data_IF_484571725298
#
_entry.id   IF_484571725298
#
_cell.length_a   1.000
_cell.length_b   1.000
_cell.length_c   1.000
_cell.angle_alpha   90.00
_cell.angle_beta   90.00
_cell.angle_gamma   90.00
#
_symmetry.space_group_name_H-M   'P 1'
#
loop_
_entity.id
_entity.type
_entity.pdbx_description
1 polymer ?
#
# COMPACT_ATOMS: atom_id res chain seq x y z
N UNK A 1 -16.93 -34.23 25.91
CA UNK A 1 -17.51 -34.84 24.53
C UNK A 1 -16.13 -34.43 23.52
N UNK A 2 -16.05 -35.89 23.18
CA UNK A 2 -14.76 -36.46 22.41
C UNK A 2 -15.77 -36.40 20.71
N UNK A 3 -15.83 -34.96 20.02
CA UNK A 3 -16.03 -35.52 18.86
C UNK A 3 -15.31 -36.24 17.65
N UNK A 4 -15.58 -37.48 17.49
CA UNK A 4 -15.01 -38.29 17.06
C UNK A 4 -15.04 -37.51 15.53
N UNK A 5 -13.93 -36.80 15.20
CA UNK A 5 -13.72 -36.83 13.81
C UNK A 5 -13.80 -38.25 13.28
N UNK A 6 -15.25 -38.51 12.16
CA UNK A 6 -15.47 -39.50 11.03
C UNK A 6 -13.98 -39.37 10.12
N UNK A 7 -13.18 -40.10 10.19
CA UNK A 7 -12.32 -40.38 9.42
C UNK A 7 -12.53 -40.49 7.94
N UNK A 8 -12.41 -39.33 7.11
CA UNK A 8 -12.81 -39.03 5.88
C UNK A 8 -11.59 -39.71 5.10
N UNK A 9 -11.05 -40.52 4.05
CA UNK A 9 -9.92 -40.80 3.36
C UNK A 9 -9.14 -39.91 3.07
N UNK A 10 -8.00 -39.82 3.47
CA UNK A 10 -6.82 -39.02 3.27
C UNK A 10 -6.98 -38.71 1.92
N UNK A 11 -7.49 -37.99 1.59
CA UNK A 11 -7.61 -37.39 0.25
C UNK A 11 -5.89 -37.53 -0.21
N UNK A 12 -5.85 -37.72 -1.66
CA UNK A 12 -4.15 -38.10 -2.05
C UNK A 12 -3.71 -36.53 -2.02
N UNK A 13 -2.60 -36.46 -1.79
CA UNK A 13 -1.94 -35.14 -1.64
C UNK A 13 -2.27 -34.30 -3.45
N UNK A 14 -2.40 -34.65 -4.51
CA UNK A 14 -2.97 -34.44 -5.85
C UNK A 14 -4.47 -33.96 -5.40
N UNK A 15 -5.53 -34.76 -4.76
CA UNK A 15 -7.05 -33.91 -5.14
C UNK A 15 -6.74 -32.83 -4.31
N UNK A 16 -5.88 -32.64 -2.79
CA UNK A 16 -6.02 -31.61 -2.19
C UNK A 16 -5.27 -30.69 -3.03
N UNK A 17 -4.87 -30.60 -4.12
CA UNK A 17 -3.93 -29.41 -4.55
C UNK A 17 -4.84 -29.26 -5.74
N UNK A 18 -5.42 -30.44 -6.60
CA UNK A 18 -6.73 -29.67 -7.55
C UNK A 18 -7.68 -28.76 -6.97
N UNK A 19 -8.31 -29.15 -5.62
CA UNK A 19 -8.96 -28.22 -4.80
C UNK A 19 -8.44 -26.62 -5.03
N UNK A 20 -7.15 -26.75 -4.31
CA UNK A 20 -6.53 -25.49 -4.18
C UNK A 20 -6.39 -24.74 -5.40
N UNK A 21 -6.61 -25.81 -6.40
CA UNK A 21 -6.22 -24.81 -7.71
C UNK A 21 -7.68 -24.56 -8.24
N UNK A 22 -8.26 -24.88 -7.95
CA UNK A 22 -9.97 -24.40 -8.36
C UNK A 22 -10.46 -23.07 -7.43
N UNK A 23 -10.09 -23.29 -6.32
CA UNK A 23 -10.70 -22.26 -5.48
C UNK A 23 -9.91 -20.93 -5.70
N UNK A 24 -8.14 -20.97 -6.17
CA UNK A 24 -7.45 -20.05 -6.61
C UNK A 24 -8.12 -19.82 -7.72
N UNK A 25 -8.49 -20.27 -8.86
CA UNK A 25 -9.24 -19.89 -10.19
C UNK A 25 -10.54 -18.90 -9.57
N UNK A 26 -11.46 -19.54 -8.66
CA UNK A 26 -12.50 -18.81 -8.17
C UNK A 26 -11.60 -17.20 -7.79
N UNK A 27 -11.02 -17.30 -7.10
CA UNK A 27 -10.79 -16.15 -6.29
C UNK A 27 -10.12 -14.89 -7.56
N UNK A 28 -9.49 -15.55 -8.78
CA UNK A 28 -8.96 -14.58 -9.77
C UNK A 28 -10.36 -14.07 -10.16
N UNK A 29 -10.90 -14.82 -10.60
CA UNK A 29 -12.72 -14.68 -11.23
C UNK A 29 -13.15 -13.30 -10.52
N UNK A 30 -13.10 -14.00 -8.82
CA UNK A 30 -13.62 -12.71 -8.32
C UNK A 30 -13.13 -11.21 -8.27
N UNK A 31 -11.80 -11.41 -8.13
CA UNK A 31 -11.05 -10.28 -8.13
C UNK A 31 -11.30 -9.58 -9.54
N UNK A 32 -11.22 -9.91 -10.51
CA UNK A 32 -11.24 -9.37 -11.60
C UNK A 32 -12.57 -8.88 -11.89
N UNK A 33 -13.63 -9.35 -11.26
CA UNK A 33 -15.04 -9.01 -11.29
C UNK A 33 -15.04 -7.59 -10.24
N UNK A 34 -14.01 -7.50 -9.38
CA UNK A 34 -14.00 -6.42 -8.32
C UNK A 34 -13.35 -5.40 -9.05
N UNK A 35 -12.30 -5.68 -9.71
CA UNK A 35 -11.68 -4.26 -10.32
C UNK A 35 -12.80 -4.48 -11.39
N UNK A 36 -13.19 -4.92 -12.23
CA UNK A 36 -14.21 -4.27 -13.16
C UNK A 36 -15.00 -3.11 -12.21
N UNK A 37 -15.76 -3.35 -11.31
CA UNK A 37 -16.60 -2.32 -10.46
C UNK A 37 -16.12 -1.46 -9.78
N UNK A 38 -14.80 -1.64 -9.49
CA UNK A 38 -13.85 -0.68 -8.87
C UNK A 38 -13.98 0.46 -10.62
N UNK A 39 -13.50 0.53 -11.25
CA UNK A 39 -13.79 1.06 -12.88
C UNK A 39 -15.01 2.19 -12.81
N UNK A 40 -15.96 1.08 -12.34
CA UNK A 40 -17.28 1.81 -12.14
C UNK A 40 -17.26 2.99 -11.75
N UNK A 41 -17.02 3.17 -10.16
CA UNK A 41 -16.74 3.44 -9.14
C UNK A 41 -15.65 4.77 -9.39
N UNK A 42 -14.64 4.77 -10.10
CA UNK A 42 -14.03 5.37 -10.67
C UNK A 42 -14.13 6.48 -11.90
N UNK A 43 -15.42 5.39 -12.47
CA UNK A 43 -16.28 6.83 -13.70
C UNK A 43 -16.82 7.81 -12.64
N UNK A 44 -17.49 7.12 -11.63
CA UNK A 44 -18.83 7.72 -10.81
C UNK A 44 -17.90 8.59 -9.98
N UNK A 45 -16.85 8.81 -9.47
CA UNK A 45 -16.27 9.93 -8.88
C UNK A 45 -15.30 10.92 -10.10
N UNK A 46 -14.82 10.10 -11.11
CA UNK A 46 -14.44 11.30 -12.43
C UNK A 46 -15.67 12.46 -11.87
N UNK A 47 -17.12 12.10 -12.44
CA UNK A 47 -18.04 12.38 -12.79
C UNK A 47 -18.33 13.28 -11.81
N UNK A 48 -18.75 13.21 -10.41
CA UNK A 48 -18.91 13.93 -9.25
C UNK A 48 -17.93 14.49 -8.58
N UNK A 49 -16.52 14.69 -8.37
CA UNK A 49 -15.42 15.29 -8.05
C UNK A 49 -14.93 14.45 -7.21
N UNK A 50 -15.58 13.76 -6.37
CA UNK A 50 -15.16 12.67 -5.46
C UNK A 50 -13.85 12.05 -5.13
N UNK A 51 -13.13 12.07 -4.18
CA UNK A 51 -11.95 12.05 -3.48
C UNK A 51 -11.62 10.41 -3.91
N UNK A 52 -10.50 9.78 -4.29
CA UNK A 52 -10.58 8.52 -4.78
C UNK A 52 -10.59 7.88 -3.28
N UNK A 53 -9.31 8.20 -2.74
CA UNK A 53 -9.50 8.40 -1.21
C UNK A 53 -10.21 8.29 -0.04
N UNK A 54 -10.90 6.89 1.07
CA UNK A 54 -11.65 7.27 1.79
C UNK A 54 -11.81 6.41 3.21
N UNK A 55 -10.56 6.93 3.64
CA UNK A 55 -10.05 6.31 4.65
C UNK A 55 -10.76 5.43 5.66
N UNK A 56 -11.97 6.43 6.55
CA UNK A 56 -12.79 6.08 6.96
C UNK A 56 -13.71 5.11 6.24
N UNK A 57 -14.27 4.87 5.23
CA UNK A 57 -14.82 3.48 4.39
C UNK A 57 -13.97 2.30 4.48
N UNK A 58 -12.67 2.61 4.05
CA UNK A 58 -11.53 1.69 3.38
C UNK A 58 -11.62 0.75 5.70
N UNK A 59 -11.69 1.46 6.23
CA UNK A 59 -11.18 0.93 7.83
C UNK A 59 -12.28 0.24 8.41
N UNK A 60 -13.75 0.98 7.89
CA UNK A 60 -14.97 0.08 8.28
C UNK A 60 -15.17 -0.87 7.64
N UNK A 61 -14.77 -1.09 6.63
CA UNK A 61 -14.71 -2.08 5.54
C UNK A 61 -13.95 -3.42 5.87
N UNK A 62 -12.84 -2.77 6.33
CA UNK A 62 -11.61 -3.96 6.75
C UNK A 62 -12.03 -4.64 8.39
N UNK A 63 -12.75 -4.14 9.18
CA UNK A 63 -13.34 -4.24 10.43
C UNK A 63 -14.31 -5.31 9.73
N UNK A 64 -15.37 -5.11 9.12
CA UNK A 64 -16.51 -5.58 8.42
C UNK A 64 -15.89 -7.41 7.70
N UNK A 65 -14.90 -6.74 7.50
CA UNK A 65 -14.05 -8.48 6.62
C UNK A 65 -13.25 -9.40 7.56
N UNK A 66 -13.05 -8.77 8.44
CA UNK A 66 -12.32 -9.16 10.00
C UNK A 66 -13.03 -10.65 9.94
N UNK A 67 -14.23 -9.45 10.87
CA UNK A 67 -15.24 -10.17 11.27
C UNK A 67 -15.78 -11.06 10.84
N UNK A 68 -15.95 -11.67 10.06
CA UNK A 68 -16.05 -12.72 9.08
C UNK A 68 -15.41 -13.87 9.21
N UNK A 69 -13.81 -13.93 9.98
CA UNK A 69 -13.13 -14.83 9.93
C UNK A 69 -13.23 -15.83 11.05
N UNK A 70 -12.92 -17.20 10.63
CA UNK A 70 -13.34 -18.26 11.91
C UNK A 70 -12.48 -18.13 13.11
N UNK A 71 -11.09 -17.90 12.98
CA UNK A 71 -10.08 -17.66 13.17
C UNK A 71 -8.96 -16.36 13.52
N UNK A 72 -7.79 -16.24 14.62
CA UNK A 72 -7.09 -15.13 14.70
C UNK A 72 -6.30 -15.27 13.27
N UNK A 73 -5.76 -16.21 12.73
CA UNK A 73 -4.91 -16.89 11.84
C UNK A 73 -5.45 -15.87 10.21
N UNK A 74 -6.52 -16.37 10.63
CA UNK A 74 -7.40 -16.01 8.54
C UNK A 74 -7.48 -14.66 9.16
N UNK A 75 -7.70 -14.23 10.26
CA UNK A 75 -8.12 -12.61 10.36
C UNK A 75 -7.56 -12.04 9.89
N UNK A 76 -6.01 -12.20 10.24
CA UNK A 76 -4.91 -11.29 9.71
C UNK A 76 -4.49 -11.32 8.46
N UNK A 77 -4.37 -12.74 7.53
CA UNK A 77 -4.52 -12.97 6.75
C UNK A 77 -5.64 -12.32 5.46
N UNK A 78 -6.89 -12.16 6.15
CA UNK A 78 -8.06 -11.50 5.54
C UNK A 78 -7.63 -9.90 5.29
N UNK A 79 -7.22 -9.44 6.37
CA UNK A 79 -6.79 -8.25 6.83
C UNK A 79 -5.64 -7.54 5.59
N UNK A 80 -4.51 -8.39 5.70
CA UNK A 80 -3.60 -7.90 4.84
C UNK A 80 -3.90 -8.24 3.19
N UNK A 81 -4.50 -9.39 3.04
CA UNK A 81 -5.29 -9.52 1.50
C UNK A 81 -5.80 -8.38 0.98
N UNK A 82 -7.04 -7.83 1.96
CA UNK A 82 -7.89 -6.79 1.86
C UNK A 82 -7.35 -5.26 1.64
N UNK A 83 -6.52 -5.05 2.23
CA UNK A 83 -5.49 -3.61 2.10
C UNK A 83 -5.03 -3.90 1.27
N UNK A 84 -4.67 -4.88 0.57
CA UNK A 84 -3.71 -4.83 -0.75
C UNK A 84 -4.80 -5.02 -1.70
N UNK A 85 -5.94 -5.72 -1.66
CA UNK A 85 -6.65 -5.09 -3.35
C UNK A 85 -7.28 -3.71 -2.95
N UNK A 86 -7.56 -3.17 -1.57
CA UNK A 86 -7.78 -1.96 -1.42
C UNK A 86 -6.68 -0.98 -2.18
N UNK A 87 -5.44 -1.15 -2.08
CA UNK A 87 -4.56 -0.35 -2.65
C UNK A 87 -4.42 -0.36 -4.15
N UNK A 88 -4.19 -1.71 -4.57
CA UNK A 88 -4.81 -2.16 -6.08
C UNK A 88 -6.36 -1.02 -6.87
N UNK A 89 -6.98 -1.16 -6.21
CA UNK A 89 -8.25 -0.49 -6.55
C UNK A 89 -7.86 1.10 -6.38
N UNK A 90 -7.12 1.79 -5.62
CA UNK A 90 -6.54 2.87 -5.94
C UNK A 90 -6.32 3.13 -7.14
N UNK A 91 -5.26 2.32 -7.08
CA UNK A 91 -3.75 2.55 -8.25
C UNK A 91 -4.92 2.43 -9.71
N UNK A 92 -5.92 1.51 -9.72
CA UNK A 92 -6.78 1.91 -11.09
C UNK A 92 -7.79 2.94 -11.01
N UNK A 93 -8.22 3.33 -10.15
CA UNK A 93 -8.90 4.87 -9.86
C UNK A 93 -8.23 6.34 -10.44
N UNK A 94 -7.07 6.10 -9.90
CA UNK A 94 -5.99 7.10 -10.05
C UNK A 94 -5.56 7.02 -11.27
N UNK A 95 -5.34 6.16 -12.08
CA UNK A 95 -4.97 5.63 -13.55
C UNK A 95 -5.75 6.44 -14.85
N UNK A 96 -7.34 5.92 -13.78
CA UNK A 96 -8.37 6.25 -14.55
C UNK A 96 -8.69 7.68 -14.49
N UNK A 97 -8.51 8.24 -13.29
CA UNK A 97 -8.71 9.81 -13.48
C UNK A 97 -7.60 10.94 -14.38
N UNK A 98 -6.19 10.35 -14.46
CA UNK A 98 -5.23 10.56 -14.77
C UNK A 98 -5.58 10.64 -16.79
N UNK A 99 -5.97 9.70 -16.83
CA UNK A 99 -6.11 9.39 -18.54
C UNK A 99 -7.91 10.21 -18.83
N UNK A 100 -8.49 10.34 -17.88
CA UNK A 100 -9.13 11.84 -18.01
C UNK A 100 -9.17 13.15 -17.81
N UNK A 101 -7.76 13.09 -17.51
CA UNK A 101 -6.75 14.58 -17.89
C UNK A 101 -7.82 15.44 -16.36
N UNK A 102 -7.64 14.76 -15.32
CA UNK A 102 -8.49 15.06 -14.14
C UNK A 102 -7.68 15.28 -12.87
N UNK A 103 -6.58 14.48 -12.98
CA UNK A 103 -5.58 14.71 -11.99
C UNK A 103 -4.85 16.42 -12.16
N UNK A 104 -5.51 17.23 -11.80
CA UNK A 104 -4.96 18.93 -12.14
C UNK A 104 -3.50 18.44 -12.47
N UNK A 105 -2.40 19.32 -13.21
CA UNK A 105 -1.27 18.86 -12.90
C UNK A 105 -0.55 19.51 -11.82
N UNK A 106 0.06 18.09 -11.37
CA UNK A 106 1.20 18.77 -9.99
C UNK A 106 1.97 19.21 -10.56
N UNK A 107 1.73 20.58 -9.45
CA UNK A 107 2.69 21.80 -9.91
C UNK A 107 4.55 21.21 -9.97
N UNK A 108 4.55 20.07 -10.23
CA UNK A 108 5.94 19.55 -10.54
C UNK A 108 6.31 20.60 -11.61
N UNK A 109 7.41 20.75 -11.34
CA UNK A 109 8.56 21.77 -11.98
C UNK A 109 9.76 20.76 -12.42
N UNK A 110 9.33 20.50 -13.29
CA UNK A 110 10.68 19.51 -14.05
C UNK A 110 12.35 20.22 -13.56
N UNK A 111 13.14 19.55 -13.26
CA UNK A 111 14.17 19.94 -13.63
C UNK A 111 15.59 18.80 -14.33
N UNK A 112 16.30 19.47 -14.74
CA UNK A 112 17.38 18.82 -15.42
C UNK A 112 18.03 17.78 -14.40
N UNK A 113 18.70 18.58 -13.66
CA UNK A 113 19.50 17.97 -12.56
C UNK A 113 19.00 18.47 -10.76
N UNK A 114 19.40 17.43 -10.20
CA UNK A 114 18.88 17.54 -8.75
C UNK A 114 20.21 18.31 -7.96
N UNK A 115 19.89 19.81 -7.51
CA UNK A 115 21.47 19.85 -6.81
C UNK A 115 21.13 19.45 -5.14
N UNK A 116 22.06 17.88 -4.95
CA UNK A 116 22.31 17.46 -3.81
C UNK A 116 23.74 17.64 -3.06
N UNK A 117 24.40 18.73 -3.15
CA UNK A 117 25.73 18.70 -3.09
C UNK A 117 25.50 19.71 -1.09
N UNK A 118 24.50 20.70 -1.03
CA UNK A 118 24.46 20.95 0.43
C UNK A 118 22.76 20.86 0.87
N UNK A 119 22.06 19.99 0.34
CA UNK A 119 21.06 19.12 0.69
C UNK A 119 21.02 18.87 2.25
N UNK A 120 20.10 19.08 2.97
CA UNK A 120 19.64 18.06 4.09
C UNK A 120 18.72 16.93 3.56
N UNK A 121 18.60 16.06 4.20
CA UNK A 121 17.76 14.89 3.71
C UNK A 121 17.17 14.36 5.06
N UNK A 122 15.98 14.43 5.25
CA UNK A 122 15.26 14.03 6.24
C UNK A 122 14.77 12.16 5.99
N UNK A 123 15.09 11.54 6.73
CA UNK A 123 14.50 9.86 6.91
C UNK A 123 13.86 9.68 8.53
N UNK A 124 13.17 8.47 8.05
CA UNK A 124 12.14 7.90 9.04
C UNK A 124 13.17 6.71 9.76
N UNK A 125 13.22 6.69 10.71
CA UNK A 125 13.89 5.53 12.04
C UNK A 125 15.43 6.00 11.99
N UNK A 126 15.60 4.92 13.22
CA UNK A 126 16.83 5.08 14.52
C UNK A 126 17.74 5.16 13.01
N UNK A 127 19.44 5.87 13.88
CA UNK A 127 20.72 5.44 13.03
C UNK A 127 20.57 3.84 12.84
N UNK A 128 21.01 3.98 11.86
CA UNK A 128 21.39 2.32 11.27
C UNK A 128 20.14 1.70 10.33
N UNK A 129 19.11 2.64 10.14
CA UNK A 129 17.87 1.89 9.75
C UNK A 129 18.63 1.69 8.22
N UNK A 130 17.55 0.89 7.43
CA UNK A 130 17.39 1.08 5.73
C UNK A 130 17.55 2.31 5.24
N UNK A 131 16.86 3.21 5.51
CA UNK A 131 16.56 4.31 5.32
C UNK A 131 17.76 5.28 5.22
N UNK A 132 18.29 5.12 6.28
CA UNK A 132 20.05 5.56 6.62
C UNK A 132 20.92 5.28 5.67
N UNK A 133 20.69 3.84 4.95
CA UNK A 133 21.55 3.39 4.03
C UNK A 133 21.51 3.76 2.91
N UNK A 134 19.67 3.72 2.51
CA UNK A 134 20.12 3.95 1.27
C UNK A 134 20.18 5.09 1.55
N UNK A 135 19.94 6.71 2.29
CA UNK A 135 20.48 8.08 1.93
C UNK A 135 21.60 8.01 1.66
N UNK A 136 22.56 7.49 2.51
CA UNK A 136 23.93 7.52 2.46
C UNK A 136 24.37 6.80 1.13
N UNK A 137 23.97 6.01 0.38
CA UNK A 137 23.92 5.22 -0.71
C UNK A 137 23.96 6.02 -1.94
N UNK A 138 22.82 7.04 -1.66
CA UNK A 138 22.36 8.38 -3.09
C UNK A 138 22.67 9.15 -2.76
N UNK A 139 22.94 10.15 -1.74
CA UNK A 139 23.35 11.36 -1.06
C UNK A 139 24.99 11.56 -0.73
N UNK A 140 25.49 10.09 -0.79
CA UNK A 140 26.91 10.25 -0.30
C UNK A 140 27.02 10.52 1.41
N UNK A 141 28.20 9.73 2.24
CA UNK A 141 28.20 9.54 3.35
C UNK A 141 28.16 10.43 4.50
N UNK A 142 28.46 11.75 4.00
CA UNK A 142 28.48 13.46 4.52
C UNK A 142 27.50 14.11 4.22
N UNK A 143 26.48 13.99 4.03
CA UNK A 143 25.64 14.26 3.88
C UNK A 143 24.87 14.89 4.86
N UNK A 144 24.25 16.37 5.07
CA UNK A 144 23.52 16.42 6.65
C UNK A 144 22.23 16.19 6.70
N UNK A 145 21.87 15.49 7.39
CA UNK A 145 20.71 14.96 7.18
C UNK A 145 20.28 14.93 8.98
N UNK A 146 18.84 14.20 9.10
CA UNK A 146 18.07 14.61 10.34
C UNK A 146 17.28 13.07 10.47
N UNK A 147 17.00 12.21 11.53
CA UNK A 147 15.69 11.27 11.59
C UNK A 147 14.64 11.92 12.40
N UNK A 148 13.89 11.02 12.18
CA UNK A 148 12.64 11.20 12.47
C UNK A 148 11.86 9.90 12.98
N UNK A 149 10.70 10.04 13.31
CA UNK A 149 10.17 8.39 14.23
C UNK A 149 9.22 8.24 13.06
N UNK A 150 8.59 8.96 12.40
CA UNK A 150 7.18 8.99 11.85
C UNK A 150 7.49 9.52 10.58
N UNK A 151 7.02 8.65 9.70
CA UNK A 151 6.60 9.06 8.08
C UNK A 151 5.89 10.45 7.45
N UNK A 152 5.44 10.85 8.40
CA UNK A 152 4.81 12.29 9.09
C UNK A 152 5.48 13.34 9.13
N UNK A 153 6.46 13.35 10.14
CA UNK A 153 7.42 14.29 10.55
C UNK A 153 8.44 14.56 9.73
N UNK A 154 8.95 13.46 8.56
CA UNK A 154 9.49 13.58 6.79
C UNK A 154 9.24 14.77 6.55
N UNK A 155 7.56 14.19 6.56
CA UNK A 155 6.91 15.02 5.56
C UNK A 155 6.86 16.58 6.18
N UNK A 156 6.64 16.85 7.24
CA UNK A 156 6.19 18.03 7.73
C UNK A 156 7.87 18.78 7.48
N UNK A 157 8.83 18.20 7.69
CA UNK A 157 10.47 18.27 8.03
C UNK A 157 10.56 18.73 6.52
N UNK A 158 9.91 18.62 5.09
CA UNK A 158 9.84 18.83 4.28
C UNK A 158 9.28 20.24 3.60
N UNK A 159 7.63 20.06 4.12
CA UNK A 159 6.56 21.61 4.10
C UNK A 159 7.06 22.70 4.75
N UNK A 160 8.54 22.23 5.43
CA UNK A 160 8.49 23.38 6.94
C UNK A 160 10.06 23.83 6.17
N UNK A 161 10.31 23.55 5.09
CA UNK A 161 11.51 23.94 4.60
C UNK A 161 12.73 23.61 5.59
N UNK A 162 12.84 22.50 6.54
CA UNK A 162 13.79 22.03 7.69
C UNK A 162 14.77 21.09 6.82
N UNK A 163 14.15 20.65 5.95
CA UNK A 163 15.05 19.00 4.90
C UNK A 163 14.27 19.23 3.37
N UNK A 164 14.97 19.56 2.48
CA UNK A 164 15.07 19.66 1.03
C UNK A 164 14.68 18.02 0.02
N UNK A 165 15.03 17.18 1.14
CA UNK A 165 14.76 15.67 -0.04
C UNK A 165 14.05 15.21 1.58
N UNK A 166 13.15 13.73 1.04
CA UNK A 166 13.15 12.89 2.12
C UNK A 166 13.09 11.13 1.48
N UNK A 167 14.01 10.51 2.37
CA UNK A 167 14.03 9.25 1.98
C UNK A 167 12.96 7.92 2.82
N UNK A 168 12.01 8.08 2.11
CA UNK A 168 10.87 6.97 2.96
C UNK A 168 10.55 5.65 2.07
N UNK A 169 10.68 4.62 2.77
CA UNK A 169 10.23 3.27 2.23
C UNK A 169 9.09 3.14 1.61
N UNK A 170 8.82 2.86 -0.16
CA UNK A 170 7.46 1.95 -0.47
C UNK A 170 7.55 1.06 -0.09
N UNK A 171 8.26 -0.04 0.28
CA UNK A 171 8.18 -1.62 0.04
C UNK A 171 9.41 -2.23 1.25
N UNK A 172 8.83 -2.76 1.76
CA UNK A 172 9.32 -3.49 2.69
C UNK A 172 9.18 -5.47 2.30
N UNK A 173 10.08 -5.87 1.94
CA UNK A 173 10.66 -7.31 1.72
C UNK A 173 9.48 -8.06 2.40
N UNK A 174 9.65 -7.88 3.78
CA UNK A 174 8.60 -9.04 4.83
C UNK A 174 7.43 -8.34 4.92
N UNK A 175 7.34 -6.90 5.25
CA UNK A 175 5.78 -6.76 5.44
C UNK A 175 4.75 -5.75 4.12
N UNK A 176 5.91 -5.91 3.19
CA UNK A 176 4.85 -5.64 1.73
C UNK A 176 5.05 -3.51 1.94
N UNK A 177 4.02 -3.21 0.93
CA UNK A 177 3.46 -2.14 0.37
C UNK A 177 3.46 -1.16 1.87
N UNK A 178 4.24 -0.15 2.08
CA UNK A 178 4.06 0.89 3.02
C UNK A 178 3.10 1.38 2.35
N UNK A 179 1.86 1.28 3.15
CA UNK A 179 0.32 1.99 2.75
C UNK A 179 0.49 3.78 3.44
N UNK A 180 1.29 4.10 4.18
CA UNK A 180 1.13 5.31 5.07
C UNK A 180 1.73 6.03 4.38
N UNK A 181 2.82 5.53 3.27
CA UNK A 181 3.67 6.78 3.16
C UNK A 181 2.48 7.10 1.50
N UNK A 182 2.09 6.38 0.93
CA UNK A 182 1.13 6.66 -0.62
C UNK A 182 -0.25 7.47 -0.18
N UNK A 183 -0.35 7.42 1.44
CA UNK A 183 -1.49 8.42 1.34
C UNK A 183 -0.89 9.67 2.19
N UNK A 184 0.22 9.82 2.39
CA UNK A 184 0.88 11.22 2.48
C UNK A 184 1.62 11.80 1.12
N UNK A 185 1.39 11.12 0.34
CA UNK A 185 2.05 11.96 -0.73
C UNK A 185 0.60 12.03 -1.87
N UNK A 186 -0.56 12.28 -1.71
CA UNK A 186 -1.71 12.32 -2.43
C UNK A 186 -2.78 13.60 -1.70
#
# INVERSE_FOLDING_TARGET
DLVVRTFCPLNSTMEIRDEIDELDSQIVALYEKRMQLTSDVAEYKINTGKQVFDKAREDSKLATLEGKASCAFTKHGIRELFEQIMAMSRKLQYQMLESHGRTGRLPFIPVENLDTKKARVVFQGAEGAYSQAAMMRFFGERIDSIHVDSFRDAMSAIEEGSAEFAVLPIENSTAGIVSEIYDLLV
#
